data_IF_589931285008
#
_entry.id   IF_589931285008
#
_cell.length_a   1.000
_cell.length_b   1.000
_cell.length_c   1.000
_cell.angle_alpha   90.00
_cell.angle_beta   90.00
_cell.angle_gamma   90.00
#
_symmetry.space_group_name_H-M   'P 1'
#
loop_
_entity.id
_entity.type
_entity.pdbx_description
1 polymer ?
#
# COMPACT_ATOMS: atom_id res chain seq x y z
N UNK A 1 -21.60 -13.06 19.31
CA UNK A 1 -20.44 -13.80 18.53
C UNK A 1 -20.99 -14.05 16.94
N UNK A 2 -20.44 -13.38 16.11
CA UNK A 2 -20.29 -13.31 14.78
C UNK A 2 -19.38 -14.33 14.48
N UNK A 3 -19.75 -15.43 13.92
CA UNK A 3 -18.87 -16.53 13.52
C UNK A 3 -17.66 -16.45 12.46
N UNK A 4 -16.66 -16.76 12.51
CA UNK A 4 -15.40 -16.45 11.46
C UNK A 4 -15.92 -17.01 10.26
N UNK A 5 -15.86 -16.37 9.38
CA UNK A 5 -16.32 -16.68 7.77
C UNK A 5 -15.05 -18.11 7.42
N UNK A 6 -15.14 -19.27 7.13
CA UNK A 6 -15.01 -19.69 6.38
C UNK A 6 -15.09 -20.01 5.17
N UNK A 7 -13.51 -20.19 4.14
CA UNK A 7 -13.34 -20.77 2.77
C UNK A 7 -12.61 -21.63 2.54
N UNK A 8 -12.87 -22.16 0.97
CA UNK A 8 -12.16 -23.27 0.22
C UNK A 8 -12.48 -24.61 0.83
N UNK A 9 -12.21 -25.13 0.48
CA UNK A 9 -12.66 -27.31 -0.12
C UNK A 9 -12.06 -27.33 1.90
N UNK A 10 -10.92 -26.82 2.13
CA UNK A 10 -10.58 -26.98 3.76
C UNK A 10 -11.55 -26.50 4.64
N UNK A 11 -12.59 -25.47 4.70
CA UNK A 11 -13.17 -24.54 5.42
C UNK A 11 -12.34 -24.37 6.63
N UNK A 12 -11.62 -23.74 6.74
CA UNK A 12 -10.87 -22.81 7.12
C UNK A 12 -10.62 -21.05 6.65
N UNK A 13 -10.21 -20.13 7.94
CA UNK A 13 -10.51 -19.24 7.90
C UNK A 13 -9.43 -17.68 7.17
N UNK A 14 -9.65 -17.13 6.61
CA UNK A 14 -9.18 -16.59 5.71
C UNK A 14 -7.20 -16.06 6.38
N UNK A 15 -6.40 -16.30 5.16
CA UNK A 15 -5.23 -16.60 5.74
C UNK A 15 -4.20 -15.53 5.05
N UNK A 16 -4.17 -14.36 5.46
CA UNK A 16 -3.31 -12.98 3.73
C UNK A 16 -2.14 -13.63 3.52
N UNK A 17 -1.09 -15.05 3.85
CA UNK A 17 0.18 -15.36 4.01
C UNK A 17 -0.22 -16.41 2.50
N UNK A 18 -1.37 -16.63 2.16
CA UNK A 18 -1.90 -18.08 1.22
C UNK A 18 -2.84 -17.36 -0.21
N UNK A 19 -2.04 -17.38 -1.27
CA UNK A 19 -2.67 -17.25 -2.36
C UNK A 19 -4.05 -17.69 -2.23
N UNK A 20 -5.05 -16.86 -3.07
CA UNK A 20 -6.30 -17.02 -3.05
C UNK A 20 -7.24 -16.66 -4.43
N UNK A 21 -7.73 -17.74 -4.67
CA UNK A 21 -8.46 -17.17 -5.97
C UNK A 21 -10.01 -17.21 -5.72
N UNK A 22 -11.29 -16.46 -6.45
CA UNK A 22 -12.45 -16.42 -6.11
C UNK A 22 -12.91 -17.56 -7.12
N UNK A 23 -14.32 -18.15 -6.84
CA UNK A 23 -14.99 -19.00 -7.95
C UNK A 23 -16.05 -18.68 -8.92
N UNK A 24 -16.15 -17.61 -9.98
CA UNK A 24 -16.98 -17.14 -10.75
C UNK A 24 -18.72 -17.36 -10.28
N UNK A 25 -19.15 -19.14 -9.64
CA UNK A 25 -19.99 -19.90 -10.03
C UNK A 25 -20.65 -19.76 -8.09
N UNK A 26 -19.61 -19.99 -7.68
CA UNK A 26 -20.09 -19.99 -6.13
C UNK A 26 -19.88 -18.85 -5.29
N UNK A 27 -18.73 -18.07 -5.62
CA UNK A 27 -18.64 -16.88 -5.20
C UNK A 27 -18.11 -17.36 -3.63
N UNK A 28 -17.04 -18.35 -3.86
CA UNK A 28 -16.09 -18.82 -3.04
C UNK A 28 -15.01 -18.71 -2.87
N UNK A 29 -14.01 -18.63 -1.91
CA UNK A 29 -12.47 -18.47 -2.06
C UNK A 29 -11.68 -19.52 -2.13
N UNK A 30 -11.13 -19.87 -2.79
CA UNK A 30 -10.00 -21.37 -2.56
C UNK A 30 -8.31 -20.79 -2.89
N UNK A 31 -7.78 -21.70 -1.49
CA UNK A 31 -6.34 -21.61 -1.53
C UNK A 31 -5.78 -22.82 -2.93
N UNK A 32 -5.15 -21.60 -3.55
CA UNK A 32 -4.12 -22.10 -4.85
C UNK A 32 -3.60 -23.60 -4.52
N UNK A 33 -3.07 -23.66 -3.57
CA UNK A 33 -2.47 -25.06 -3.19
C UNK A 33 -3.43 -26.23 -2.73
N UNK A 34 -5.03 -26.20 -2.65
CA UNK A 34 -6.34 -26.61 -2.54
C UNK A 34 -6.68 -27.66 -3.59
N UNK A 35 -6.67 -26.31 -4.62
CA UNK A 35 -7.04 -26.68 -5.99
C UNK A 35 -6.44 -27.06 -6.93
N UNK A 36 -5.11 -26.44 -6.96
CA UNK A 36 -3.84 -26.84 -8.02
C UNK A 36 -3.40 -25.77 -8.73
N UNK A 37 -3.92 -24.60 -8.40
CA UNK A 37 -3.96 -23.12 -8.98
C UNK A 37 -2.49 -22.53 -8.43
N UNK A 38 -1.75 -22.95 -9.30
CA UNK A 38 -0.24 -21.85 -9.08
C UNK A 38 -0.26 -20.50 -9.37
N UNK A 39 0.01 -19.30 -8.24
CA UNK A 39 -0.54 -17.88 -8.42
C UNK A 39 0.69 -17.27 -9.66
N UNK A 40 1.21 -17.88 -10.69
CA UNK A 40 1.84 -17.37 -12.11
C UNK A 40 0.87 -17.59 -13.02
N UNK A 41 0.18 -18.58 -12.65
CA UNK A 41 -0.75 -19.65 -13.88
C UNK A 41 -2.67 -18.78 -13.30
N UNK A 42 -2.45 -18.26 -12.07
CA UNK A 42 -3.78 -17.41 -11.98
C UNK A 42 -4.10 -16.30 -13.08
N UNK A 43 -2.95 -15.97 -13.52
CA UNK A 43 -2.67 -14.55 -14.04
C UNK A 43 -3.41 -14.74 -15.75
N UNK A 44 -3.50 -16.60 -16.34
CA UNK A 44 -3.87 -16.88 -17.60
C UNK A 44 -5.46 -17.31 -17.17
N UNK A 45 -6.11 -17.14 -15.98
CA UNK A 45 -7.57 -17.33 -16.04
C UNK A 45 -8.55 -16.28 -15.90
N UNK A 46 -9.36 -16.54 -16.82
CA UNK A 46 -10.50 -14.97 -16.95
C UNK A 46 -11.29 -15.46 -15.82
N UNK A 47 -11.92 -16.17 -15.53
CA UNK A 47 -13.26 -17.32 -15.17
C UNK A 47 -12.64 -18.11 -14.31
N UNK A 48 -12.57 -18.26 -12.92
CA UNK A 48 -12.25 -19.68 -12.31
C UNK A 48 -13.50 -20.15 -11.72
N UNK A 49 -13.16 -21.61 -12.19
CA UNK A 49 -14.43 -22.26 -11.89
C UNK A 49 -13.88 -23.48 -10.82
N UNK A 50 -14.19 -23.57 -9.27
CA UNK A 50 -13.94 -24.68 -8.66
C UNK A 50 -13.82 -25.89 -9.28
N UNK A 51 -13.47 -26.82 -8.49
CA UNK A 51 -13.62 -28.41 -8.91
C UNK A 51 -15.42 -29.23 -8.37
N UNK A 52 -15.65 -28.48 -7.99
CA UNK A 52 -17.06 -28.85 -7.62
C UNK A 52 -18.03 -28.19 -8.36
N UNK A 53 -17.75 -26.73 -9.00
CA UNK A 53 -18.77 -26.45 -9.89
C UNK A 53 -18.50 -26.85 -11.39
N UNK A 54 -17.03 -26.78 -11.49
CA UNK A 54 -16.76 -27.53 -13.10
C UNK A 54 -17.43 -28.48 -13.21
N UNK A 55 -18.10 -29.02 -12.76
CA UNK A 55 -19.09 -30.55 -13.17
C UNK A 55 -19.87 -30.13 -13.57
N UNK A 56 -20.75 -28.85 -13.08
CA UNK A 56 -21.75 -28.45 -13.26
C UNK A 56 -21.82 -27.42 -14.39
N UNK A 57 -20.46 -26.63 -14.77
CA UNK A 57 -20.80 -25.65 -15.48
C UNK A 57 -19.45 -25.20 -16.79
N UNK A 58 -18.86 -26.39 -16.53
CA UNK A 58 -17.82 -26.71 -17.13
C UNK A 58 -16.40 -26.17 -16.60
N UNK A 59 -15.20 -26.31 -17.07
CA UNK A 59 -13.80 -26.14 -16.66
C UNK A 59 -13.51 -24.57 -16.18
N UNK A 60 -12.76 -23.75 -15.95
CA UNK A 60 -12.75 -22.36 -16.20
C UNK A 60 -11.98 -21.85 -17.11
N UNK A 61 -12.65 -20.55 -17.46
CA UNK A 61 -12.25 -20.12 -18.94
C UNK A 61 -10.87 -19.12 -18.87
N UNK A 62 -9.99 -19.55 -19.84
CA UNK A 62 -8.53 -18.63 -19.87
C UNK A 62 -8.95 -17.43 -20.71
N UNK A 63 -7.85 -16.88 -20.39
CA UNK A 63 -7.61 -15.60 -21.43
C UNK A 63 -7.61 -16.14 -23.06
N UNK A 64 -8.55 -15.44 -23.86
CA UNK A 64 -7.75 -15.64 -25.16
C UNK A 64 -6.73 -14.91 -25.30
N UNK A 65 -5.99 -16.39 -25.33
CA UNK A 65 -4.28 -15.50 -26.54
C UNK A 65 -4.54 -14.84 -27.75
N UNK A 66 -4.49 -13.23 -27.70
CA UNK A 66 -4.37 -12.65 -29.78
C UNK A 66 -3.26 -13.47 -30.36
N UNK A 67 -3.96 -14.09 -31.00
CA UNK A 67 -3.37 -14.89 -32.16
C UNK A 67 -2.34 -13.57 -32.96
N UNK A 68 -1.43 -13.75 -33.20
CA UNK A 68 -0.79 -12.99 -34.52
C UNK A 68 -0.07 -14.03 -35.00
N UNK A 69 -0.43 -13.80 -36.40
CA UNK A 69 -0.22 -14.45 -37.79
C UNK A 69 1.30 -14.64 -37.82
N UNK A 70 1.64 -16.31 -38.23
CA UNK A 70 3.13 -16.43 -38.86
C UNK A 70 4.15 -15.42 -38.86
N UNK A 71 5.51 -16.04 -37.87
CA UNK A 71 6.95 -15.47 -38.44
C UNK A 71 7.44 -14.42 -37.32
N UNK A 72 8.40 -15.33 -36.95
CA UNK A 72 9.67 -15.55 -36.16
C UNK A 72 9.98 -13.93 -35.05
N UNK A 73 9.85 -14.10 -34.32
CA UNK A 73 10.71 -13.15 -32.77
C UNK A 73 10.50 -13.99 -31.67
N UNK A 74 11.14 -15.26 -31.36
CA UNK A 74 10.82 -15.93 -29.92
C UNK A 74 11.64 -14.66 -28.74
N UNK A 75 10.44 -13.78 -28.41
CA UNK A 75 10.66 -13.26 -26.75
C UNK A 75 9.98 -12.29 -26.53
N UNK A 76 8.78 -11.70 -27.72
CA UNK A 76 7.32 -11.02 -27.40
C UNK A 76 6.31 -11.59 -27.10
N UNK A 77 5.81 -11.88 -25.64
CA UNK A 77 4.27 -11.95 -25.60
C UNK A 77 4.11 -12.12 -23.85
N UNK A 78 4.24 -11.89 -23.30
CA UNK A 78 3.72 -11.61 -21.72
C UNK A 78 4.08 -10.41 -21.17
N UNK A 79 2.54 -10.03 -20.26
CA UNK A 79 2.29 -8.87 -20.12
C UNK A 79 3.21 -8.89 -18.93
N UNK A 80 4.09 -7.42 -18.57
CA UNK A 80 4.75 -7.22 -17.31
C UNK A 80 4.10 -6.91 -16.13
N UNK A 81 4.75 -8.01 -15.30
CA UNK A 81 3.93 -8.00 -14.00
C UNK A 81 4.15 -6.74 -13.30
N UNK A 82 3.53 -6.11 -12.38
CA UNK A 82 3.31 -4.87 -11.09
C UNK A 82 4.51 -5.77 -10.31
N UNK A 83 5.76 -4.97 -9.80
CA UNK A 83 6.23 -4.87 -9.14
C UNK A 83 7.79 -5.84 -9.31
N UNK A 84 7.41 -6.41 -10.90
CA UNK A 84 8.80 -6.67 -11.08
C UNK A 84 10.11 -5.87 -11.64
N UNK A 85 11.18 -6.10 -11.50
CA UNK A 85 12.05 -5.53 -12.01
C UNK A 85 11.91 -4.77 -12.92
N UNK A 86 11.51 -5.54 -13.95
CA UNK A 86 10.75 -4.92 -15.85
C UNK A 86 10.21 -3.57 -14.99
N UNK A 87 9.16 -3.87 -14.64
CA UNK A 87 7.81 -3.16 -14.24
C UNK A 87 8.68 -2.07 -13.73
N UNK A 88 9.27 -1.68 -12.51
CA UNK A 88 9.93 -0.39 -12.12
C UNK A 88 11.24 -0.11 -12.88
N UNK A 89 11.26 -0.55 -13.79
CA UNK A 89 12.40 0.46 -14.80
C UNK A 89 11.47 1.23 -16.05
N UNK A 90 10.80 0.62 -16.42
CA UNK A 90 9.61 0.76 -17.02
C UNK A 90 8.81 2.09 -16.00
N UNK A 91 8.25 2.10 -15.11
CA UNK A 91 7.80 2.79 -14.51
C UNK A 91 8.82 4.13 -13.97
N UNK A 92 9.88 4.06 -13.84
CA UNK A 92 11.15 4.97 -13.60
C UNK A 92 11.14 5.55 -15.25
N UNK A 93 10.84 5.02 -16.04
CA UNK A 93 10.84 6.00 -17.50
C UNK A 93 9.78 6.35 -17.92
N UNK A 94 8.57 6.05 -17.35
CA UNK A 94 7.36 6.89 -17.80
C UNK A 94 7.54 8.21 -17.47
N UNK A 95 6.88 9.27 -17.88
CA UNK A 95 6.09 10.42 -18.01
C UNK A 95 5.28 10.62 -17.31
N UNK A 96 4.87 11.78 -16.40
CA UNK A 96 3.69 11.54 -15.51
C UNK A 96 3.24 13.42 -15.27
N UNK A 97 2.27 14.01 -14.89
CA UNK A 97 1.56 15.57 -14.92
C UNK A 97 2.64 15.67 -12.96
N UNK A 98 2.94 16.76 -13.36
CA UNK A 98 3.69 17.32 -11.85
C UNK A 98 2.74 17.04 -10.59
N UNK A 99 2.96 16.63 -9.58
CA UNK A 99 2.05 17.38 -8.44
C UNK A 99 2.17 18.65 -8.24
N UNK A 100 3.07 19.34 -8.34
CA UNK A 100 3.14 20.78 -8.18
C UNK A 100 1.76 21.65 -8.62
N UNK A 101 1.07 20.85 -9.91
CA UNK A 101 0.05 21.53 -10.35
C UNK A 101 -0.90 21.64 -9.55
N UNK A 102 -1.10 20.62 -8.85
CA UNK A 102 -2.57 20.45 -7.61
C UNK A 102 -2.14 20.15 -6.24
N UNK A 103 -1.24 20.28 -6.11
CA UNK A 103 -1.02 20.32 -3.78
C UNK A 103 -0.19 21.58 -3.67
N UNK A 104 -0.83 21.79 -2.81
CA UNK A 104 -0.85 23.32 -1.61
C UNK A 104 0.47 22.41 -1.09
N UNK A 105 1.48 23.71 -0.40
CA UNK A 105 2.30 23.63 0.36
C UNK A 105 2.69 24.99 0.80
N UNK A 106 1.94 24.74 2.04
CA UNK A 106 1.95 25.39 3.63
C UNK A 106 3.22 25.20 4.26
N UNK A 107 3.79 26.70 5.12
CA UNK A 107 4.42 26.02 6.51
C UNK A 107 3.36 25.26 7.48
N UNK A 108 4.80 24.36 8.33
CA UNK A 108 4.16 23.91 8.96
C UNK A 108 2.83 24.90 10.08
N UNK A 109 3.13 25.37 10.31
CA UNK A 109 2.81 26.88 11.41
C UNK A 109 0.74 27.04 10.44
N UNK A 110 1.07 27.31 9.03
CA UNK A 110 -0.30 27.56 7.84
C UNK A 110 -0.89 26.56 8.17
N UNK A 111 -0.58 25.36 8.23
CA UNK A 111 -1.44 24.02 8.27
C UNK A 111 -2.47 23.91 9.75
N UNK A 112 -3.15 24.89 9.83
CA UNK A 112 -4.31 24.81 10.64
C UNK A 112 -5.81 24.26 10.31
N UNK A 113 -6.64 24.25 11.06
CA UNK A 113 -7.93 23.88 11.03
C UNK A 113 -8.63 24.60 9.88
N UNK A 114 -8.83 26.21 10.02
CA UNK A 114 -9.60 26.65 9.26
C UNK A 114 -8.69 27.01 7.81
N UNK A 115 -7.39 26.74 7.69
CA UNK A 115 -6.66 26.68 6.11
C UNK A 115 -7.37 24.77 5.56
N UNK A 116 -7.75 25.02 6.59
CA UNK A 116 -7.98 23.02 5.92
C UNK A 116 -10.01 23.59 5.36
N UNK A 117 -10.51 23.80 6.51
CA UNK A 117 -12.29 24.24 5.79
C UNK A 117 -11.98 24.98 4.91
N UNK A 118 -11.29 26.51 4.49
CA UNK A 118 -11.13 27.32 3.66
C UNK A 118 -10.60 26.36 1.93
N UNK A 119 -10.49 25.36 2.25
CA UNK A 119 -9.44 24.70 0.93
C UNK A 119 -10.09 23.40 1.07
N UNK A 120 -10.82 23.23 1.84
CA UNK A 120 -11.74 21.51 1.84
C UNK A 120 -10.95 20.75 1.82
N UNK A 121 -9.73 20.84 2.18
CA UNK A 121 -9.02 19.39 2.06
C UNK A 121 -8.57 18.32 1.57
N UNK A 122 -9.33 18.98 -0.13
CA UNK A 122 -9.84 17.81 -1.22
C UNK A 122 -8.38 17.29 -2.46
N UNK A 123 -7.49 18.16 -1.94
CA UNK A 123 -5.90 18.08 -2.64
C UNK A 123 -4.77 17.65 -1.86
N UNK A 124 -4.03 16.90 -2.03
CA UNK A 124 -2.65 16.42 -1.08
C UNK A 124 -1.84 17.89 -0.75
N UNK A 125 -1.13 17.81 0.10
CA UNK A 125 -0.75 18.65 0.99
C UNK A 125 1.12 18.39 1.42
N UNK A 126 1.83 19.19 0.60
CA UNK A 126 3.18 18.43 1.30
C UNK A 126 3.79 19.79 1.88
N UNK A 127 4.26 19.61 3.13
CA UNK A 127 4.95 20.28 3.76
C UNK A 127 6.87 20.36 3.62
N UNK A 128 7.13 21.01 3.73
CA UNK A 128 8.64 20.68 3.32
C UNK A 128 9.54 20.35 4.66
N UNK A 129 9.08 20.92 5.41
CA UNK A 129 9.50 20.92 7.00
C UNK A 129 8.72 20.56 8.21
N UNK A 130 9.49 20.27 9.13
CA UNK A 130 8.29 19.57 9.94
C UNK A 130 8.50 20.72 10.93
N UNK A 131 8.76 21.79 11.25
CA UNK A 131 8.50 23.10 11.48
C UNK A 131 6.89 23.56 12.01
N UNK A 132 6.67 23.56 13.05
CA UNK A 132 5.64 24.32 13.35
C UNK A 132 4.40 23.01 12.61
N UNK A 133 4.67 21.77 12.82
CA UNK A 133 3.46 20.93 12.25
C UNK A 133 2.82 20.11 13.94
N UNK A 134 3.88 20.48 15.10
CA UNK A 134 3.63 19.68 16.33
C UNK A 134 3.71 18.19 16.48
N UNK A 135 4.57 17.98 15.22
CA UNK A 135 4.93 16.52 15.43
C UNK A 135 5.94 16.08 16.11
N UNK A 136 6.52 15.36 17.08
CA UNK A 136 7.65 14.20 17.54
C UNK A 136 8.32 13.17 16.72
N UNK A 137 9.36 13.54 16.18
CA UNK A 137 9.83 12.35 15.49
C UNK A 137 11.28 11.69 16.51
N UNK A 138 12.02 10.52 16.06
CA UNK A 138 13.39 10.78 16.47
C UNK A 138 14.21 11.13 15.47
N UNK A 139 15.50 11.45 16.02
CA UNK A 139 16.49 11.99 15.52
C UNK A 139 16.84 11.61 14.01
N UNK A 140 17.02 12.13 13.06
CA UNK A 140 17.49 11.53 11.66
C UNK A 140 18.32 10.60 11.60
N UNK A 141 19.39 10.34 12.50
CA UNK A 141 20.47 9.32 12.72
C UNK A 141 19.72 7.95 13.07
N UNK A 142 18.29 8.00 13.65
CA UNK A 142 17.47 6.66 13.89
C UNK A 142 17.48 6.04 12.81
N UNK A 143 17.39 4.32 13.50
CA UNK A 143 18.32 3.55 12.01
C UNK A 143 17.04 1.78 12.43
N UNK A 144 17.38 1.20 11.22
CA UNK A 144 16.27 0.23 11.67
C UNK A 144 16.50 -0.86 12.40
N UNK A 145 17.69 -0.99 13.30
CA UNK A 145 18.23 -1.61 14.50
C UNK A 145 17.91 -0.97 15.47
N UNK A 146 17.52 0.35 15.27
CA UNK A 146 16.54 1.56 16.30
C UNK A 146 15.12 0.65 16.98
N UNK A 147 14.67 0.95 15.59
CA UNK A 147 13.21 0.14 15.54
C UNK A 147 13.21 -1.38 16.19
N UNK A 148 13.99 -2.02 15.68
CA UNK A 148 14.21 -3.15 16.32
C UNK A 148 14.24 -3.22 17.81
N UNK A 149 14.81 -2.70 18.46
CA UNK A 149 15.33 -2.15 20.03
C UNK A 149 14.24 -1.47 20.26
N UNK A 150 13.96 -0.93 19.89
CA UNK A 150 11.86 -0.17 20.56
C UNK A 150 11.08 -0.98 20.33
N UNK A 151 10.81 -1.53 19.50
CA UNK A 151 9.66 -2.71 19.10
C UNK A 151 9.97 -4.03 19.41
N UNK A 152 11.13 -4.66 19.36
CA UNK A 152 11.34 -5.84 19.91
C UNK A 152 11.71 -6.69 18.27
N UNK A 153 13.03 -7.35 18.67
CA UNK A 153 13.28 -8.74 17.45
C UNK A 153 12.13 -9.64 16.85
N UNK A 154 11.54 -10.42 18.11
CA UNK A 154 10.78 -11.05 18.03
C UNK A 154 9.10 -10.63 17.24
N UNK A 155 8.99 -9.44 17.52
CA UNK A 155 7.52 -9.18 17.42
C UNK A 155 7.54 -9.79 15.84
N UNK A 156 5.97 -10.59 15.59
CA UNK A 156 6.15 -10.87 13.79
C UNK A 156 5.64 -9.57 13.30
N UNK A 157 6.14 -9.69 12.01
CA UNK A 157 5.55 -8.47 11.03
C UNK A 157 5.21 -8.68 9.58
N UNK A 158 4.35 -8.41 9.48
CA UNK A 158 3.98 -8.42 8.01
C UNK A 158 4.51 -7.46 6.98
N UNK A 159 5.23 -8.34 5.62
CA UNK A 159 6.13 -7.64 4.80
C UNK A 159 5.65 -8.29 3.57
N UNK A 160 6.03 -7.31 2.41
CA UNK A 160 5.49 -7.72 1.02
C UNK A 160 6.45 -8.05 0.43
N UNK A 161 6.71 -9.33 -0.60
CA UNK A 161 7.23 -9.38 -1.57
C UNK A 161 6.79 -8.48 -2.70
N UNK A 162 8.04 -7.77 -2.70
CA UNK A 162 7.19 -6.79 -4.10
C UNK A 162 7.40 -7.42 -5.08
N UNK A 163 8.02 -8.29 -5.87
CA UNK A 163 8.12 -9.04 -7.04
C UNK A 163 7.01 -9.79 -7.22
N UNK A 164 6.58 -10.39 -6.13
CA UNK A 164 5.00 -11.10 -6.24
C UNK A 164 3.75 -10.37 -5.82
N UNK A 165 3.97 -8.99 -5.11
CA UNK A 165 2.61 -8.64 -4.59
C UNK A 165 2.33 -9.36 -3.68
N UNK A 166 2.71 -9.83 -2.72
CA UNK A 166 1.99 -10.56 -2.27
C UNK A 166 2.88 -10.84 -0.62
N UNK A 167 2.16 -10.77 0.51
CA UNK A 167 2.34 -10.88 1.97
C UNK A 167 2.94 -12.24 2.35
N UNK A 168 3.73 -12.18 3.37
CA UNK A 168 4.25 -12.72 4.24
C UNK A 168 4.66 -12.27 5.49
N UNK A 169 4.76 -13.27 6.06
CA UNK A 169 5.01 -13.29 8.09
C UNK A 169 6.72 -13.16 8.12
N UNK A 170 7.04 -12.31 9.02
CA UNK A 170 8.73 -12.90 9.58
C UNK A 170 8.73 -12.11 11.15
N UNK A 171 9.82 -12.43 11.40
CA UNK A 171 10.11 -11.52 12.82
C UNK A 171 10.97 -10.55 12.49
N UNK A 172 10.46 -9.19 13.07
CA UNK A 172 11.58 -8.00 12.62
C UNK A 172 12.59 -8.32 12.77
N UNK A 173 13.42 -8.92 13.71
CA UNK A 173 15.11 -9.01 13.58
C UNK A 173 15.62 -9.70 12.41
N UNK A 174 14.95 -10.77 11.76
CA UNK A 174 14.82 -11.41 10.67
C UNK A 174 14.90 -10.44 9.35
N UNK A 175 14.00 -9.41 9.39
CA UNK A 175 14.00 -8.37 8.07
C UNK A 175 15.18 -6.97 8.52
N UNK A 176 15.23 -6.41 9.75
CA UNK A 176 16.34 -6.00 10.20
C UNK A 176 17.65 -6.91 9.74
N UNK A 177 18.26 -8.09 9.67
CA UNK A 177 19.14 -8.55 9.01
C UNK A 177 19.47 -8.92 7.78
N UNK A 178 18.09 -9.29 6.86
CA UNK A 178 17.38 -9.01 5.28
C UNK A 178 18.34 -7.66 4.81
N UNK A 179 17.65 -6.32 5.77
CA UNK A 179 17.66 -5.14 5.68
C UNK A 179 19.55 -4.59 5.75
N UNK A 180 20.08 -4.98 6.54
CA UNK A 180 21.31 -4.82 6.13
C UNK A 180 22.13 -5.75 6.03
N UNK A 181 21.98 -7.16 4.98
CA UNK A 181 22.49 -7.92 4.06
C UNK A 181 23.27 -6.78 3.23
N UNK A 182 24.26 -7.36 2.56
CA UNK A 182 25.20 -6.24 1.47
C UNK A 182 24.39 -7.36 -0.05
N UNK A 183 23.83 -8.84 0.28
CA UNK A 183 23.11 -9.15 -0.83
C UNK A 183 21.90 -9.22 -0.78
N UNK A 184 20.79 -8.77 -1.36
CA UNK A 184 19.81 -8.89 -1.55
C UNK A 184 19.08 -9.73 -2.74
N UNK A 185 18.35 -11.17 -2.39
CA UNK A 185 17.55 -11.44 -3.87
C UNK A 185 16.27 -11.25 -3.86
N UNK A 186 15.69 -10.91 -2.88
CA UNK A 186 14.02 -10.49 -2.79
C UNK A 186 14.41 -8.82 -2.68
N UNK A 187 13.26 -8.18 -2.72
CA UNK A 187 12.59 -6.49 -2.88
C UNK A 187 11.60 -6.77 -1.37
N UNK A 188 11.95 -6.62 -0.20
CA UNK A 188 10.64 -6.69 0.57
C UNK A 188 10.79 -5.60 1.24
N UNK A 189 9.33 -5.27 1.50
CA UNK A 189 9.06 -3.58 1.74
C UNK A 189 8.11 -4.18 3.22
N UNK A 190 8.58 -3.01 3.97
CA UNK A 190 7.17 -3.02 5.23
C UNK A 190 6.23 -1.84 5.48
N UNK A 191 5.36 -2.19 5.42
CA UNK A 191 4.15 -0.67 5.28
C UNK A 191 2.96 -0.61 6.87
N UNK A 192 3.12 -1.73 7.37
CA UNK A 192 1.98 -2.28 8.14
C UNK A 192 2.09 -2.93 9.62
N UNK A 193 3.58 -1.95 9.64
CA UNK A 193 3.94 -2.30 11.16
C UNK A 193 3.75 -0.79 12.36
N UNK A 194 2.26 -1.04 12.50
CA UNK A 194 1.59 -0.50 13.54
C UNK A 194 2.28 -0.55 15.63
N UNK A 195 3.13 0.37 15.78
CA UNK A 195 4.00 0.68 17.03
C UNK A 195 3.27 1.24 18.31
N UNK A 196 1.95 1.60 18.06
CA UNK A 196 1.40 2.29 19.43
C UNK A 196 1.40 1.60 20.72
N UNK A 197 1.25 0.19 20.66
CA UNK A 197 1.38 -0.40 21.66
C UNK A 197 2.57 -1.03 21.99
N UNK A 198 4.00 -0.22 21.80
CA UNK A 198 5.21 -0.62 21.52
C UNK A 198 6.34 0.72 22.27
N UNK A 199 7.10 0.45 23.04
CA UNK A 199 8.34 1.95 23.60
C UNK A 199 8.46 2.62 22.80
N UNK A 200 8.33 2.12 21.21
CA UNK A 200 8.20 3.55 19.78
C UNK A 200 7.48 4.58 19.97
N UNK A 201 6.07 4.04 20.62
CA UNK A 201 5.38 5.44 20.59
C UNK A 201 5.55 6.06 21.54
N UNK A 202 6.72 5.85 22.49
CA UNK A 202 7.18 7.34 23.21
C UNK A 202 7.50 8.02 22.60
N UNK A 203 8.05 8.02 21.54
CA UNK A 203 9.64 8.78 20.71
C UNK A 203 8.58 9.74 19.34
N UNK A 204 7.39 9.07 18.90
CA UNK A 204 6.60 9.50 18.07
C UNK A 204 5.05 10.37 18.95
N UNK A 205 5.09 11.73 18.15
CA UNK A 205 3.58 12.22 17.94
C UNK A 205 3.38 12.86 16.81
N UNK A 206 2.35 11.94 16.68
CA UNK A 206 1.41 12.65 15.31
C UNK A 206 1.14 14.31 14.91
N UNK A 207 0.83 14.47 14.10
CA UNK A 207 1.33 16.02 13.72
C UNK A 207 -0.31 16.49 14.15
N UNK A 208 -0.07 17.83 14.69
CA UNK A 208 -1.50 18.51 15.58
C UNK A 208 -2.35 18.40 14.85
N UNK A 209 -2.59 18.81 13.86
CA UNK A 209 -3.09 18.93 12.79
C UNK A 209 -3.91 17.66 12.40
N UNK A 210 -3.85 15.75 12.57
CA UNK A 210 -3.99 15.12 12.56
C UNK A 210 -5.21 14.86 14.13
N UNK A 211 -4.20 14.75 15.01
CA UNK A 211 -4.77 15.10 16.44
C UNK A 211 -6.01 15.60 16.23
N UNK A 212 -5.86 17.17 16.27
CA UNK A 212 -7.03 17.84 15.97
C UNK A 212 -8.41 17.54 14.92
N UNK A 213 -8.14 16.45 14.00
CA UNK A 213 -9.53 16.18 13.26
C UNK A 213 -9.72 14.38 13.29
N UNK A 214 -8.98 13.68 13.96
CA UNK A 214 -9.03 12.60 14.49
C UNK A 214 -10.22 12.10 15.19
N UNK A 215 -11.34 11.45 14.43
CA UNK A 215 -12.15 10.85 15.53
C UNK A 215 -12.26 9.73 16.20
N UNK A 216 -11.26 9.42 16.22
CA UNK A 216 -10.99 8.23 17.33
C UNK A 216 -10.16 9.05 18.33
N UNK A 217 -9.58 9.98 18.08
CA UNK A 217 -8.79 10.86 18.86
C UNK A 217 -9.51 11.77 20.16
N UNK A 218 -10.70 12.73 18.91
CA UNK A 218 -11.79 13.48 19.85
C UNK A 218 -12.89 12.63 19.90
N UNK A 219 -13.87 11.58 19.63
CA UNK A 219 -14.88 10.90 19.46
C UNK A 219 -14.83 9.51 20.57
N UNK A 220 -13.81 8.53 20.02
CA UNK A 220 -13.64 7.36 21.11
C UNK A 220 -14.09 7.48 22.42
N UNK A 221 -15.19 6.90 22.95
CA UNK A 221 -15.24 6.61 24.58
C UNK A 221 -14.27 5.98 24.96
N UNK A 222 -14.00 6.49 26.69
CA UNK A 222 -13.05 5.29 27.61
C UNK A 222 -13.69 4.22 27.52
N UNK A 223 -14.71 4.32 28.13
CA UNK A 223 -15.93 3.34 28.56
C UNK A 223 -16.69 2.65 26.95
N UNK A 224 -15.81 1.89 26.16
CA UNK A 224 -15.86 1.68 24.95
C UNK A 224 -16.14 0.13 25.26
N UNK A 225 -16.81 -0.96 25.17
CA UNK A 225 -17.03 -2.07 24.40
C UNK A 225 -16.09 -2.83 23.43
N UNK A 226 -15.49 -1.82 23.03
CA UNK A 226 -14.98 -2.19 21.64
C UNK A 226 -13.84 -1.85 22.03
N UNK A 227 -12.40 -2.61 21.20
CA UNK A 227 -11.36 -2.34 21.24
C UNK A 227 -11.00 -0.73 20.46
N UNK A 228 -10.51 -0.05 21.12
CA UNK A 228 -9.70 1.10 20.85
C UNK A 228 -9.20 0.92 19.29
N UNK A 229 -9.34 1.55 18.26
CA UNK A 229 -9.01 1.15 16.92
C UNK A 229 -7.34 2.29 16.71
N UNK A 230 -5.69 0.92 16.45
CA UNK A 230 -4.52 1.64 16.78
C UNK A 230 -4.37 1.33 15.49
N UNK A 231 -4.47 2.72 14.74
CA UNK A 231 -4.31 2.88 13.19
C UNK A 231 -3.43 4.33 13.34
N UNK A 232 -2.79 4.74 14.40
CA UNK A 232 -2.07 6.45 14.26
C UNK A 232 -0.35 6.13 14.11
N UNK A 233 0.02 5.05 14.38
CA UNK A 233 1.71 5.10 14.30
C UNK A 233 2.00 3.81 13.69
N UNK A 234 2.82 4.16 12.32
CA UNK A 234 3.33 3.10 11.57
C UNK A 234 4.36 3.06 10.94
N UNK A 235 5.33 2.21 11.11
CA UNK A 235 6.80 2.90 10.77
C UNK A 235 6.84 1.66 9.36
N UNK A 236 7.17 2.55 8.09
CA UNK A 236 7.52 2.26 6.98
C UNK A 236 9.21 2.11 6.85
N UNK A 237 9.27 0.63 6.33
CA UNK A 237 10.68 0.22 6.26
C UNK A 237 10.55 -0.34 4.91
N UNK A 238 10.81 0.80 3.98
CA UNK A 238 11.76 0.47 2.88
C UNK A 238 12.50 0.00 2.03
N UNK A 239 12.94 -1.19 1.26
CA UNK A 239 14.42 -0.84 0.50
C UNK A 239 13.99 -0.04 -0.92
N UNK A 240 15.28 -0.08 -1.65
CA UNK A 240 15.05 0.74 -2.78
C UNK A 240 14.12 -0.21 -3.65
N UNK A 241 13.36 0.07 -4.71
CA UNK A 241 12.83 -0.46 -5.94
C UNK A 241 11.40 -0.81 -5.40
N UNK A 242 11.06 -1.12 -3.79
CA UNK A 242 9.75 -1.48 -3.28
C UNK A 242 8.69 -0.54 -4.01
N UNK A 243 7.68 -1.37 -4.26
CA UNK A 243 6.53 -0.48 -4.78
C UNK A 243 5.25 -1.75 -3.97
N UNK A 244 4.10 -0.31 -3.72
CA UNK A 244 2.83 -0.81 -3.36
C UNK A 244 1.37 -0.34 -4.71
N UNK A 245 0.94 -1.40 -4.84
CA UNK A 245 0.32 -0.72 -6.15
C UNK A 245 -0.77 0.03 -5.76
N UNK A 246 -1.76 0.69 -6.72
CA UNK A 246 -2.43 1.96 -6.30
C UNK A 246 -3.46 1.46 -5.71
N UNK A 247 -3.93 2.03 -4.16
CA UNK A 247 -4.88 1.70 -3.20
C UNK A 247 -5.74 3.02 -2.99
N UNK A 248 -6.89 2.85 -2.13
CA UNK A 248 -7.71 3.71 -1.36
C UNK A 248 -7.41 3.04 0.31
N UNK A 249 -6.91 4.31 0.88
CA UNK A 249 -6.60 3.61 2.63
C UNK A 249 -8.19 2.99 2.69
N UNK A 250 -7.82 2.01 4.19
CA UNK A 250 -9.04 1.50 4.48
C UNK A 250 -9.96 2.79 5.20
N UNK A 251 -10.81 1.97 4.77
CA UNK A 251 -12.35 3.34 5.72
C UNK A 251 -12.15 4.30 5.24
N UNK A 252 -11.61 4.56 3.68
CA UNK A 252 -11.06 5.99 2.92
C UNK A 252 -10.47 7.18 3.70
N UNK A 253 -9.68 6.49 4.73
CA UNK A 253 -9.37 7.34 5.62
C UNK A 253 -8.42 8.78 5.01
N UNK A 254 -8.06 9.84 5.43
CA UNK A 254 -6.70 10.63 4.91
C UNK A 254 -5.63 10.11 5.86
N UNK A 255 -4.21 10.28 5.04
CA UNK A 255 -3.13 9.66 5.90
C UNK A 255 -1.74 11.14 5.61
N UNK A 256 -1.14 10.78 6.97
CA UNK A 256 -0.11 11.80 6.70
C UNK A 256 0.98 10.81 6.83
N UNK A 257 2.15 11.25 6.10
CA UNK A 257 3.16 10.57 5.96
C UNK A 257 4.58 11.50 5.93
N UNK A 258 5.50 11.06 6.74
CA UNK A 258 6.73 11.66 6.95
C UNK A 258 7.93 10.77 6.99
N UNK A 259 8.91 11.03 5.80
CA UNK A 259 10.23 10.77 5.40
C UNK A 259 11.32 11.09 6.14
N UNK A 260 11.31 9.68 7.20
CA UNK A 260 12.84 10.38 8.31
C UNK A 260 14.08 9.69 7.34
N UNK A 261 14.02 8.88 6.52
CA UNK A 261 15.33 8.71 5.78
C UNK A 261 15.24 8.34 3.80
N UNK A 262 15.85 8.63 3.28
CA UNK A 262 15.37 8.43 1.80
C UNK A 262 14.28 9.42 1.32
N UNK A 263 13.75 8.27 0.55
CA UNK A 263 12.69 9.79 -0.51
C UNK A 263 11.49 8.27 -1.07
N UNK A 264 10.26 8.92 -0.81
CA UNK A 264 9.43 8.36 -1.72
C UNK A 264 8.81 9.15 -2.53
N UNK A 265 8.48 8.10 -3.98
CA UNK A 265 7.93 8.74 -5.31
C UNK A 265 6.10 8.72 -4.96
N UNK A 266 5.41 8.88 -4.72
CA UNK A 266 3.48 8.90 -4.51
C UNK A 266 3.07 9.47 -6.13
N UNK A 267 2.41 8.41 -6.56
CA UNK A 267 1.54 8.14 -7.70
C UNK A 267 -0.07 8.49 -7.44
N UNK A 268 -0.65 9.93 -7.82
CA UNK A 268 -1.53 10.13 -7.01
C UNK A 268 -2.64 11.01 -8.06
N UNK A 269 -3.96 10.08 -7.74
CA UNK A 269 -4.93 9.98 -9.01
C UNK A 269 -6.12 10.64 -8.15
N UNK A 270 -6.83 12.01 -8.57
CA UNK A 270 -8.27 12.27 -8.24
C UNK A 270 -9.19 11.37 -8.03
N UNK A 271 -9.71 11.48 -6.86
CA UNK A 271 -10.70 10.65 -6.67
C UNK A 271 -12.14 11.36 -7.61
N UNK A 272 -12.58 11.54 -8.37
CA UNK A 272 -12.91 11.81 -9.69
C UNK A 272 -14.40 10.31 -9.38
N UNK A 273 -15.72 10.66 -9.86
CA UNK A 273 -16.48 9.38 -9.84
C UNK A 273 -15.91 8.56 -11.07
N UNK A 274 -15.70 8.97 -11.84
CA UNK A 274 -15.11 8.23 -13.48
C UNK A 274 -13.88 7.35 -12.42
N UNK A 275 -12.67 8.33 -12.02
CA UNK A 275 -11.85 7.26 -11.28
C UNK A 275 -12.20 6.20 -10.60
N UNK A 276 -12.96 6.39 -9.69
CA UNK A 276 -13.53 5.94 -8.82
C UNK A 276 -13.85 5.10 -9.37
N UNK A 277 -14.89 4.75 -10.53
CA UNK A 277 -15.67 3.51 -10.82
C UNK A 277 -14.36 2.88 -11.97
N UNK A 278 -13.35 3.14 -12.76
CA UNK A 278 -12.49 2.70 -12.61
C UNK A 278 -11.47 2.02 -12.00
N UNK A 279 -11.56 2.67 -11.08
CA UNK A 279 -10.23 2.02 -9.58
C UNK A 279 -11.29 0.81 -9.38
N UNK A 280 -12.33 0.63 -9.15
CA UNK A 280 -13.15 -0.56 -8.86
C UNK A 280 -12.84 -1.64 -10.15
N UNK A 281 -13.14 -1.26 -10.94
CA UNK A 281 -13.10 -2.33 -12.30
C UNK A 281 -11.96 -2.62 -12.37
N UNK A 282 -10.71 -2.09 -12.22
CA UNK A 282 -9.78 -2.70 -12.05
C UNK A 282 -9.15 -3.39 -11.04
N UNK A 283 -9.37 -3.22 -9.87
CA UNK A 283 -9.39 -4.05 -8.06
C UNK A 283 -9.87 -5.16 -8.77
N UNK A 284 -11.05 -5.55 -9.15
CA UNK A 284 -11.82 -6.85 -9.59
C UNK A 284 -11.60 -7.27 -10.38
N UNK A 285 -10.42 -6.98 -11.30
CA UNK A 285 -9.81 -7.56 -12.62
C UNK A 285 -8.99 -9.00 -12.31
N UNK A 286 -9.47 -9.30 -13.27
CA UNK A 286 -8.19 -11.04 -13.43
C UNK A 286 -7.39 -10.51 -13.83
N UNK A 287 -6.90 -9.32 -14.46
CA UNK A 287 -5.58 -8.87 -15.31
C UNK A 287 -4.95 -7.80 -14.22
N UNK A 288 -5.50 -7.03 -12.97
CA UNK A 288 -4.92 -6.53 -12.24
C UNK A 288 -3.35 -5.85 -11.85
N UNK A 289 -2.67 -7.37 -11.87
CA UNK A 289 -1.49 -7.63 -11.92
C UNK A 289 -0.45 -7.71 -13.00
N UNK A 290 -1.14 -7.42 -14.36
CA UNK A 290 -0.50 -7.10 -15.79
C UNK A 290 -1.48 -5.78 -16.06
N UNK A 291 -1.78 -4.60 -15.40
CA UNK A 291 -2.24 -3.35 -15.75
C UNK A 291 -1.53 -1.99 -14.51
N UNK A 292 -1.02 -1.23 -15.65
CA UNK A 292 -0.91 -0.17 -14.40
C UNK A 292 -1.49 0.63 -14.30
N UNK A 293 -2.74 0.69 -13.39
CA UNK A 293 -3.71 1.32 -12.87
C UNK A 293 -3.82 3.13 -13.31
N UNK A 294 -2.51 3.68 -13.66
CA UNK A 294 -1.81 5.29 -14.34
C UNK A 294 -2.21 5.32 -15.85
N UNK A 295 -2.68 4.30 -16.09
CA UNK A 295 -2.67 4.09 -17.81
C UNK A 295 -3.94 4.67 -18.03
N UNK A 296 -5.23 4.10 -17.46
CA UNK A 296 -6.68 3.84 -17.31
C UNK A 296 -7.23 5.46 -16.97
N UNK A 297 -6.50 6.67 -16.22
CA UNK A 297 -7.42 7.95 -15.93
C UNK A 297 -6.64 8.59 -16.63
N UNK A 298 -7.43 10.06 -17.05
CA UNK A 298 -7.17 11.17 -17.64
C UNK A 298 -5.80 11.75 -17.06
N UNK A 299 -5.14 12.01 -15.73
CA UNK A 299 -4.57 12.37 -15.33
C UNK A 299 -3.87 11.60 -14.13
N UNK A 300 -2.24 10.88 -14.45
CA UNK A 300 -1.58 10.22 -12.98
C UNK A 300 -0.17 11.00 -12.23
N UNK A 301 -0.24 11.98 -11.30
CA UNK A 301 0.23 13.01 -10.98
C UNK A 301 1.60 12.49 -10.33
N UNK A 302 2.66 12.83 -10.27
CA UNK A 302 3.73 11.59 -9.74
C UNK A 302 4.36 13.27 -9.10
N UNK A 303 4.41 12.60 -6.92
CA UNK A 303 4.93 13.67 -6.00
C UNK A 303 6.41 12.76 -5.18
N UNK A 304 7.21 13.54 -5.47
CA UNK A 304 8.37 12.97 -4.72
C UNK A 304 8.49 13.80 -3.04
N UNK A 305 8.74 12.74 -2.23
CA UNK A 305 8.44 13.50 -0.67
C UNK A 305 9.99 12.84 -0.09
N UNK A 306 10.79 13.99 -0.11
CA UNK A 306 12.39 13.94 0.19
C UNK A 306 12.36 13.51 1.88
N UNK A 307 13.71 13.45 2.07
CA UNK A 307 14.07 13.13 3.28
C UNK A 307 13.84 14.75 4.26
N UNK A 308 12.59 14.63 5.40
CA UNK A 308 12.48 15.70 6.62
C UNK A 308 11.05 15.91 5.46
N UNK A 309 10.48 16.07 4.91
CA UNK A 309 9.25 16.47 3.91
C UNK A 309 8.01 15.78 4.79
N UNK A 310 6.79 16.20 4.76
CA UNK A 310 5.39 15.59 5.01
C UNK A 310 4.58 15.60 4.37
N UNK A 311 3.78 14.89 3.91
CA UNK A 311 3.12 14.58 2.88
C UNK A 311 1.40 14.23 3.65
N UNK A 312 0.42 15.08 3.15
CA UNK A 312 -0.80 14.92 3.60
C UNK A 312 -1.68 14.51 2.57
N UNK A 313 -2.33 13.44 2.25
CA UNK A 313 -2.72 12.55 1.13
C UNK A 313 -4.79 12.43 2.02
N UNK A 314 -5.02 13.22 0.97
CA UNK A 314 -6.88 13.42 1.73
C UNK A 314 -7.45 12.23 0.88
N UNK A 315 -8.75 12.22 2.35
CA UNK A 315 -9.94 10.89 1.58
C UNK A 315 -10.17 10.45 0.44
N UNK A 316 -10.27 9.36 0.55
CA UNK A 316 -10.74 9.03 -1.14
C UNK A 316 -9.60 8.89 -2.29
N UNK A 317 -8.43 9.04 -1.95
CA UNK A 317 -7.72 9.49 -3.43
C UNK A 317 -6.83 7.94 -3.56
N UNK A 318 -7.39 7.13 -4.55
CA UNK A 318 -6.42 6.42 -5.22
C UNK A 318 -4.89 7.01 -5.13
N UNK A 319 -3.92 6.12 -4.87
CA UNK A 319 -2.17 6.28 -4.95
C UNK A 319 -1.35 4.85 -4.72
N UNK A 320 -0.34 5.02 -5.64
CA UNK A 320 0.70 3.88 -5.24
C UNK A 320 1.96 4.58 -4.98
N UNK A 321 2.50 4.04 -4.04
CA UNK A 321 3.79 4.54 -3.46
C UNK A 321 5.09 3.55 -4.15
N UNK A 322 6.06 4.34 -4.34
CA UNK A 322 7.73 3.97 -4.79
C UNK A 322 8.37 4.08 -4.03
N UNK A 323 9.54 3.36 -3.92
CA UNK A 323 10.52 3.38 -2.78
C UNK A 323 11.55 4.50 -3.84
N UNK A 324 11.89 5.70 -3.27
CA UNK A 324 12.30 6.51 -3.65
C UNK A 324 14.39 6.31 -3.96
N UNK A 325 15.34 7.09 -4.80
CA UNK A 325 16.40 6.70 -4.96
C UNK A 325 17.80 7.70 -4.27
N UNK A 326 18.24 6.58 -3.64
CA UNK A 326 19.83 7.02 -3.21
C UNK A 326 20.64 5.69 -2.72
N UNK A 327 21.81 5.40 -3.92
CA UNK A 327 22.62 4.03 -3.35
C UNK A 327 23.07 3.94 -1.79
N UNK A 328 22.66 2.78 -1.26
CA UNK A 328 22.64 2.66 0.57
C UNK A 328 21.39 3.21 1.18
N UNK A 329 20.44 3.86 0.35
CA UNK A 329 19.87 4.29 1.66
C UNK A 329 18.32 3.70 1.59
N UNK A 330 18.33 2.79 2.01
CA UNK A 330 17.33 2.45 3.50
C UNK A 330 16.11 3.79 3.70
N UNK A 331 15.24 3.20 3.41
CA UNK A 331 13.97 3.87 4.07
C UNK A 331 13.48 3.68 4.88
N UNK A 332 12.82 4.93 5.61
CA UNK A 332 11.95 4.89 7.07
C UNK A 332 10.95 6.00 7.04
N UNK A 333 9.29 5.12 7.07
CA UNK A 333 8.78 6.86 7.24
C UNK A 333 7.85 6.58 8.75
N UNK A 334 6.81 7.48 9.00
CA UNK A 334 6.09 7.28 10.16
C UNK A 334 4.33 7.85 9.58
N UNK A 335 3.74 7.26 9.01
CA UNK A 335 2.50 7.20 8.71
C UNK A 335 1.24 7.06 9.52
N UNK A 336 0.42 7.54 9.60
CA UNK A 336 -0.61 7.61 10.05
C UNK A 336 -2.08 7.80 9.38
N UNK A 337 -3.40 6.84 9.24
CA UNK A 337 -4.59 7.71 8.93
C UNK A 337 -5.24 8.15 10.79
N UNK A 338 -5.89 9.81 9.62
CA UNK A 338 -7.00 10.59 9.90
C UNK A 338 -8.21 10.12 9.93
N UNK A 339 -8.84 9.91 10.28
CA UNK A 339 -10.37 9.36 10.76
C UNK A 339 -10.74 10.93 9.83
N UNK A 340 -11.95 10.94 8.73
CA UNK A 340 -12.58 11.82 8.31
C UNK A 340 -13.13 13.15 8.68
N UNK A 341 -12.61 14.47 8.92
CA UNK A 341 -13.27 15.45 9.45
C UNK A 341 -14.58 16.14 8.75
N UNK A 342 -14.83 15.84 7.53
CA UNK A 342 -15.58 16.40 6.45
C UNK A 342 -16.27 15.23 5.67
N UNK A 343 -17.56 15.57 5.59
CA UNK A 343 -18.65 14.77 4.27
C UNK A 343 -17.75 14.73 3.28
#
# INVERSE_FOLDING_TARGET
MASVPVYCLCRLPYDVTRFMIECDMCQDWFHGSCVGVEEEKAADIDLYHCPNCEVLHGPSIMKKRRGSSKGHDIHKGKPVKTGSPTFIRELRSRTFDSSDEVILKPTGSQLTVEFLEENSFSVPILVLKKDGLGMTLPSPSFTVRDVEHYVGSDKEIDVIDVTRQADCKMKLGDFVKYYYSGKREKVLNVISLEFSDTRLSNLVETPKIVRKLSWVENLWPEECVFERPNVQKYCLMSVRDSYTDFHIDFGGTSVWYHVLKGEKIFYLIRPTNANLTLFECWSSSSNQNEMFFGDQVDKCYKCSVKQGQTLFIPTGRPWAPLGGFEEGKKQKGACGPTANPFP
#
